data_IF_674532932167
#
_entry.id   IF_674532932167
#
_cell.length_a   1.000
_cell.length_b   1.000
_cell.length_c   1.000
_cell.angle_alpha   90.00
_cell.angle_beta   90.00
_cell.angle_gamma   90.00
#
_symmetry.space_group_name_H-M   'P 1'
#
loop_
_entity.id
_entity.type
_entity.pdbx_description
1 polymer ?
#
# COMPACT_ATOMS: atom_id res chain seq x y z
N UNK A 1 21.06 -6.59 -9.13
CA UNK A 1 20.67 -6.24 -8.19
C UNK A 1 18.87 -6.71 -8.05
N UNK A 2 18.75 -7.72 -7.18
CA UNK A 2 17.10 -7.93 -7.19
C UNK A 2 16.39 -6.54 -6.70
N UNK A 3 15.52 -6.14 -7.65
CA UNK A 3 15.01 -4.98 -6.72
C UNK A 3 14.02 -5.29 -5.48
N UNK A 4 13.60 -4.85 -4.78
CA UNK A 4 13.30 -5.11 -2.92
C UNK A 4 11.59 -5.63 -3.07
N UNK A 5 11.05 -6.38 -2.31
CA UNK A 5 9.83 -6.68 -2.05
C UNK A 5 9.00 -5.73 -1.71
N UNK A 6 7.39 -5.83 -2.47
CA UNK A 6 6.28 -4.67 -2.20
C UNK A 6 6.31 -4.83 -0.58
N UNK A 7 6.64 -5.46 0.23
CA UNK A 7 6.48 -5.64 1.31
C UNK A 7 7.87 -4.86 2.25
N UNK A 8 8.96 -4.45 1.76
CA UNK A 8 10.18 -4.11 2.11
C UNK A 8 10.32 -2.57 2.15
N UNK A 9 9.86 -2.19 0.91
CA UNK A 9 9.46 -0.88 0.64
C UNK A 9 8.30 -0.08 1.19
N UNK A 10 7.18 -0.79 1.58
CA UNK A 10 6.25 -0.58 2.63
C UNK A 10 6.74 -0.17 3.85
N UNK A 11 7.58 -1.22 4.72
CA UNK A 11 8.10 -1.26 5.30
C UNK A 11 9.51 0.33 5.95
N UNK A 12 9.89 0.22 4.63
CA UNK A 12 11.00 1.42 4.55
C UNK A 12 10.00 2.88 4.39
N UNK A 13 9.01 2.72 3.81
CA UNK A 13 7.93 3.94 4.06
C UNK A 13 7.37 4.31 5.22
N UNK A 14 7.11 3.23 5.82
CA UNK A 14 6.93 3.56 7.72
C UNK A 14 7.58 3.81 8.11
N UNK A 15 9.06 3.29 7.85
CA UNK A 15 10.28 3.40 9.25
C UNK A 15 10.14 2.79 9.86
N UNK A 16 9.30 1.18 10.02
CA UNK A 16 9.74 0.39 10.89
C UNK A 16 10.14 -1.14 10.27
N UNK A 17 11.13 -1.83 11.14
CA UNK A 17 11.73 -2.96 11.01
C UNK A 17 11.17 -4.29 10.60
N UNK A 18 9.31 -4.33 11.18
CA UNK A 18 8.67 -5.37 11.15
C UNK A 18 7.11 -4.79 11.46
N UNK A 19 6.45 -5.25 10.77
CA UNK A 19 4.64 -5.15 10.82
C UNK A 19 4.34 -6.03 11.63
N UNK A 20 2.59 -5.54 12.24
CA UNK A 20 2.70 -6.48 13.37
C UNK A 20 2.13 -8.11 12.85
N UNK A 21 2.59 -8.59 13.97
CA UNK A 21 1.93 -10.19 14.17
C UNK A 21 0.75 -10.81 14.16
N UNK A 22 -0.38 -10.19 14.62
CA UNK A 22 -1.49 -10.20 15.01
C UNK A 22 -2.64 -8.89 14.45
N UNK A 23 -3.73 -9.22 14.25
CA UNK A 23 -4.80 -8.08 14.20
C UNK A 23 -5.07 -7.33 15.28
N UNK A 24 -5.03 -7.90 16.51
CA UNK A 24 -5.36 -6.81 17.50
C UNK A 24 -3.61 -5.87 18.11
N UNK A 25 -2.24 -6.33 17.36
CA UNK A 25 -1.10 -5.86 17.64
C UNK A 25 -1.11 -4.61 16.73
N UNK A 26 -1.92 -4.43 15.73
CA UNK A 26 -1.44 -4.03 14.15
C UNK A 26 -2.17 -2.67 14.54
N UNK A 27 -0.67 -1.56 14.20
CA UNK A 27 -0.75 -0.09 14.54
C UNK A 27 -0.36 0.49 13.95
N UNK A 28 0.04 -0.38 12.75
CA UNK A 28 0.50 1.08 11.38
C UNK A 28 0.05 1.06 10.60
N UNK A 29 -0.13 2.44 10.01
CA UNK A 29 -1.15 3.27 9.34
C UNK A 29 -0.16 3.71 7.97
N UNK A 30 -0.06 3.10 6.82
CA UNK A 30 0.70 4.18 5.71
C UNK A 30 -0.20 5.23 4.85
N UNK A 31 0.10 6.89 4.56
CA UNK A 31 -0.77 7.20 4.02
C UNK A 31 -0.70 6.72 2.68
N UNK A 32 -2.08 7.27 1.69
CA UNK A 32 -2.15 6.61 0.66
C UNK A 32 -1.25 7.26 -0.11
N UNK A 33 -0.84 8.60 -0.20
CA UNK A 33 0.38 9.24 -0.80
C UNK A 33 1.59 8.38 -0.90
N UNK A 34 2.18 7.75 0.17
CA UNK A 34 2.92 6.95 0.26
C UNK A 34 2.91 5.59 -0.56
N UNK A 35 2.18 5.20 0.03
CA UNK A 35 1.32 4.04 -0.81
C UNK A 35 2.17 4.02 -2.35
N UNK A 36 0.98 5.15 -2.92
CA UNK A 36 1.31 5.60 -4.33
C UNK A 36 2.76 5.75 -4.89
N UNK A 37 3.77 6.41 -3.93
CA UNK A 37 5.10 6.37 -3.51
C UNK A 37 5.77 5.14 -4.07
N UNK A 38 5.20 4.69 -3.15
CA UNK A 38 5.57 2.83 -3.63
C UNK A 38 5.18 2.24 -4.88
N UNK A 39 4.28 2.76 -5.07
CA UNK A 39 3.93 1.95 -6.54
C UNK A 39 4.91 2.58 -7.70
N UNK A 40 5.03 4.09 -7.37
CA UNK A 40 6.25 4.52 -8.39
C UNK A 40 7.21 4.08 -8.20
N UNK A 41 7.99 3.96 -7.24
CA UNK A 41 9.68 2.98 -6.94
C UNK A 41 9.14 1.61 -7.40
N UNK A 42 8.44 1.22 -7.87
CA UNK A 42 8.15 0.09 -8.18
C UNK A 42 7.52 -0.48 -9.37
N UNK A 43 6.84 0.75 -10.33
CA UNK A 43 6.10 0.41 -11.10
C UNK A 43 7.11 -0.26 -12.15
N UNK A 44 7.78 -0.57 -12.82
CA UNK A 44 8.74 -1.64 -13.60
C UNK A 44 8.53 -2.98 -13.04
N UNK A 45 7.95 -3.44 -12.32
CA UNK A 45 7.53 -4.43 -11.62
C UNK A 45 6.32 -4.91 -11.45
N UNK A 46 5.59 -3.83 -11.70
CA UNK A 46 3.82 -4.32 -11.04
C UNK A 46 3.30 -4.60 -12.25
N UNK A 47 1.83 -4.79 -12.82
CA UNK A 47 1.33 -5.34 -13.78
C UNK A 47 0.13 -4.52 -13.76
N UNK A 48 -0.02 -3.19 -13.13
CA UNK A 48 -1.52 -2.39 -12.88
C UNK A 48 -0.94 -1.79 -14.07
N UNK A 49 -1.90 -1.21 -15.11
CA UNK A 49 -1.66 -0.76 -15.98
C UNK A 49 -1.77 1.06 -16.23
N UNK A 50 -1.96 1.15 -14.70
CA UNK A 50 -2.12 2.46 -14.22
C UNK A 50 -1.63 2.66 -12.92
N UNK A 51 -1.48 4.51 -12.73
CA UNK A 51 -0.66 4.49 -11.01
C UNK A 51 -1.86 4.25 -9.93
N UNK A 52 -3.48 4.16 -10.29
CA UNK A 52 -4.43 3.38 -9.37
C UNK A 52 -4.45 1.97 -9.47
N UNK A 53 -4.34 1.42 -10.43
CA UNK A 53 -3.48 -0.14 -10.23
C UNK A 53 -2.25 -0.69 -9.67
N UNK A 54 -1.65 0.16 -10.02
CA UNK A 54 -0.30 -0.29 -9.52
C UNK A 54 -0.57 -0.16 -8.33
N UNK A 55 -0.85 0.72 -7.75
CA UNK A 55 -1.38 1.34 -6.11
C UNK A 55 -2.02 0.17 -5.04
N UNK A 56 -3.15 0.08 -6.23
CA UNK A 56 -4.28 -1.22 -5.81
C UNK A 56 -3.55 -2.74 -5.12
N UNK A 57 -2.32 -2.56 -6.21
CA UNK A 57 -1.23 -3.84 -6.19
C UNK A 57 -0.51 -4.20 -4.70
N UNK A 58 0.10 -2.62 -4.45
CA UNK A 58 1.04 -2.16 -3.26
C UNK A 58 -0.07 -2.65 -2.29
N UNK A 59 -1.14 -2.14 -1.92
CA UNK A 59 -2.41 -1.79 -0.75
C UNK A 59 -2.88 -3.42 -0.44
N UNK A 60 -3.07 -4.18 -1.70
CA UNK A 60 -2.95 -5.88 -1.47
C UNK A 60 -1.90 -6.30 -0.53
N UNK A 61 -0.61 -5.96 -0.59
CA UNK A 61 0.22 -6.30 -0.30
C UNK A 61 0.34 -6.17 1.75
N UNK A 62 -0.44 -4.90 1.58
CA UNK A 62 -0.64 -4.49 2.76
C UNK A 62 -1.58 -5.31 3.60
N UNK A 63 -2.82 -6.05 3.19
CA UNK A 63 -3.89 -7.26 3.98
C UNK A 63 -2.89 -7.99 4.54
N UNK A 64 -1.93 -8.53 4.26
CA UNK A 64 -0.74 -9.56 4.91
C UNK A 64 0.16 -8.91 5.68
N UNK A 65 0.32 -7.86 5.58
CA UNK A 65 0.99 -7.17 6.57
C UNK A 65 0.44 -6.61 8.13
N UNK A 66 -1.13 -6.32 8.05
CA UNK A 66 -2.09 -5.71 8.79
C UNK A 66 -1.64 -4.05 8.80
N UNK A 67 -1.18 -4.09 7.86
CA UNK A 67 -0.68 -2.24 7.88
C UNK A 67 -2.30 -1.60 7.06
N UNK A 68 -2.75 -0.05 8.30
CA UNK A 68 -3.81 0.75 7.57
C UNK A 68 -3.73 1.57 6.09
N UNK A 69 -4.66 1.43 5.25
CA UNK A 69 -4.14 2.78 4.40
C UNK A 69 -4.98 3.73 5.06
N UNK A 70 -4.64 5.07 5.55
CA UNK A 70 -5.23 6.05 5.45
C UNK A 70 -6.40 5.92 6.79
N UNK A 71 -6.28 5.40 7.76
CA UNK A 71 -7.08 5.28 8.43
C UNK A 71 -8.06 3.64 8.53
N UNK A 72 -7.78 2.90 6.97
CA UNK A 72 -8.89 1.83 6.49
C UNK A 72 -8.16 1.12 6.43
N UNK A 73 -8.76 -0.23 6.56
CA UNK A 73 -8.18 -1.66 6.56
C UNK A 73 -8.32 -1.54 5.16
N UNK A 74 -6.94 -2.41 4.35
CA UNK A 74 -6.44 -2.47 2.96
C UNK A 74 -7.71 -2.93 1.94
N UNK A 75 -8.87 -3.86 2.40
CA UNK A 75 -9.90 -4.27 1.87
C UNK A 75 -10.73 -3.16 1.78
N UNK A 76 -10.93 -1.97 2.91
CA UNK A 76 -11.50 -1.29 2.63
C UNK A 76 -11.43 -0.09 1.60
N UNK A 77 -9.83 0.21 1.76
CA UNK A 77 -9.36 0.83 1.33
C UNK A 77 -9.08 0.89 -0.09
N UNK A 78 -9.31 -0.64 -0.86
CA UNK A 78 -9.20 -0.79 -2.12
C UNK A 78 -10.99 -0.77 -2.82
N UNK A 79 -11.65 -1.00 -1.99
CA UNK A 79 -13.00 -0.60 -2.15
C UNK A 79 -13.01 0.90 -2.17
N UNK A 80 -12.35 1.81 -1.44
CA UNK A 80 -12.93 2.99 -1.62
C UNK A 80 -12.37 3.65 -2.88
N UNK A 81 -10.98 2.58 -2.76
CA UNK A 81 -10.60 3.09 -4.41
C UNK A 81 -11.65 3.23 -5.86
N UNK A 82 -12.00 1.88 -5.57
CA UNK A 82 -12.49 1.16 -6.80
C UNK A 82 -13.90 1.61 -6.53
N UNK A 83 -14.67 2.80 -6.13
CA UNK A 83 -15.91 3.17 -5.86
C UNK A 83 -15.20 5.12 -6.60
N UNK A 84 -13.90 5.18 -6.27
CA UNK A 84 -12.96 6.37 -6.95
C UNK A 84 -13.26 7.46 -5.87
N UNK A 85 -13.59 7.12 -4.46
CA UNK A 85 -13.94 7.99 -3.62
C UNK A 85 -12.15 8.98 -3.40
N UNK A 86 -10.84 8.19 -3.98
CA UNK A 86 -9.91 8.51 -4.13
C UNK A 86 -9.09 9.54 -5.44
N UNK A 87 -10.42 9.19 -6.43
CA UNK A 87 -9.68 9.13 -7.61
C UNK A 87 -8.42 11.06 -7.88
N UNK A 88 -8.95 11.53 -7.12
CA UNK A 88 -8.43 13.11 -7.05
C UNK A 88 -6.84 12.93 -6.46
N UNK A 89 -6.21 11.88 -5.89
CA UNK A 89 -5.38 11.65 -5.57
C UNK A 89 -4.68 10.84 -6.31
N UNK A 90 -4.77 10.41 -7.25
CA UNK A 90 -4.33 9.73 -8.16
C UNK A 90 -3.69 10.62 -9.09
N UNK A 91 -4.50 11.79 -9.71
CA UNK A 91 -4.02 12.64 -10.24
C UNK A 91 -2.74 13.66 -10.29
#
# INVERSE_FOLDING_TARGET
MAKPWTAELVKKALGVKKCNGSMDAATEDLPLEKAIGVAKDKAGDLTGADLKAMTREVIGTCVAMRVKIDGHWPKDALKIIENGEWDDRFN
#
